data_IF_371756910724
#
_entry.id   IF_371756910724
#
_cell.length_a   1.000
_cell.length_b   1.000
_cell.length_c   1.000
_cell.angle_alpha   90.00
_cell.angle_beta   90.00
_cell.angle_gamma   90.00
#
_symmetry.space_group_name_H-M   'P 1'
#
loop_
_entity.id
_entity.type
_entity.pdbx_description
1 polymer ?
#
# COMPACT_ATOMS: atom_id res chain seq x y z
N UNK A 1 19.58 -30.40 -8.17
CA UNK A 1 19.02 -30.37 -7.06
C UNK A 1 17.88 -29.58 -6.51
N UNK A 2 16.67 -29.34 -6.38
CA UNK A 2 15.61 -28.34 -6.42
C UNK A 2 15.89 -27.39 -5.18
N UNK A 3 16.34 -28.24 -3.96
CA UNK A 3 16.92 -26.89 -2.66
C UNK A 3 18.42 -26.63 -2.81
N UNK A 4 18.62 -25.58 -2.69
CA UNK A 4 20.15 -25.19 -2.20
C UNK A 4 19.99 -24.52 -0.67
N UNK A 5 21.28 -24.53 -0.10
CA UNK A 5 21.11 -23.74 0.84
C UNK A 5 21.65 -22.56 0.76
N UNK A 6 20.89 -21.63 1.41
CA UNK A 6 20.72 -19.87 1.75
C UNK A 6 21.48 -19.64 2.62
N UNK A 7 22.12 -18.14 2.81
CA UNK A 7 23.14 -17.84 3.04
C UNK A 7 22.70 -17.33 5.13
N UNK A 8 21.72 -17.19 5.16
CA UNK A 8 21.08 -17.33 6.81
C UNK A 8 20.93 -18.89 7.03
N UNK A 9 21.38 -19.85 6.34
CA UNK A 9 21.63 -21.22 7.10
C UNK A 9 20.49 -21.91 6.49
N UNK A 10 19.37 -21.36 6.04
CA UNK A 10 18.24 -22.05 5.30
C UNK A 10 18.28 -23.01 4.46
N UNK A 11 17.02 -23.16 3.77
CA UNK A 11 17.08 -23.63 2.35
C UNK A 11 15.81 -22.75 1.21
N UNK A 12 16.60 -22.39 -0.09
CA UNK A 12 15.76 -21.34 -0.74
C UNK A 12 15.43 -23.43 -1.97
N UNK A 13 14.45 -22.63 -2.29
CA UNK A 13 13.94 -23.75 -3.55
C UNK A 13 14.54 -23.36 -5.31
N UNK A 14 15.14 -23.83 -5.81
CA UNK A 14 15.61 -23.16 -7.09
C UNK A 14 14.48 -23.00 -7.76
N UNK A 15 14.36 -21.97 -8.81
CA UNK A 15 13.13 -21.25 -9.49
C UNK A 15 13.87 -21.80 -11.29
N UNK A 16 12.62 -22.31 -11.82
CA UNK A 16 13.27 -22.72 -13.03
C UNK A 16 12.47 -21.69 -13.82
N UNK A 17 13.13 -21.28 -14.59
CA UNK A 17 13.02 -19.93 -15.38
C UNK A 17 11.76 -18.58 -14.80
N UNK A 18 12.25 -18.40 -13.47
CA UNK A 18 11.49 -17.41 -12.77
C UNK A 18 10.31 -18.18 -11.92
N UNK A 19 10.16 -20.02 -12.14
CA UNK A 19 8.98 -20.46 -11.38
C UNK A 19 9.47 -21.45 -10.72
N UNK A 20 8.17 -21.57 -9.52
CA UNK A 20 8.38 -22.98 -8.20
C UNK A 20 8.43 -24.15 -9.41
N UNK A 21 9.57 -24.67 -8.74
CA UNK A 21 9.86 -25.89 -9.50
C UNK A 21 8.41 -26.69 -9.27
N UNK A 22 8.02 -27.23 -8.11
CA UNK A 22 6.42 -27.71 -7.88
C UNK A 22 5.52 -27.63 -8.73
N UNK A 23 5.59 -26.20 -9.71
CA UNK A 23 4.38 -26.01 -10.50
C UNK A 23 4.11 -26.94 -11.84
N UNK A 24 3.12 -27.62 -11.71
CA UNK A 24 2.55 -28.03 -12.70
C UNK A 24 2.39 -27.32 -14.49
N UNK A 25 2.10 -28.35 -15.65
CA UNK A 25 1.42 -27.50 -17.06
C UNK A 25 0.44 -26.38 -16.63
N UNK A 26 -0.42 -26.69 -15.55
CA UNK A 26 -1.39 -26.25 -15.54
C UNK A 26 -1.40 -25.22 -14.36
N UNK A 27 0.05 -24.77 -13.87
CA UNK A 27 0.55 -23.47 -12.84
C UNK A 27 -0.20 -24.07 -11.24
N UNK A 28 -0.22 -25.54 -10.97
CA UNK A 28 -0.96 -26.06 -9.74
C UNK A 28 -0.15 -26.90 -9.40
N UNK A 29 0.12 -26.73 -7.73
CA UNK A 29 1.19 -26.85 -7.10
C UNK A 29 1.00 -28.91 -7.09
N UNK A 30 2.27 -29.17 -7.19
CA UNK A 30 2.22 -30.67 -7.30
C UNK A 30 2.22 -31.36 -5.54
N UNK A 31 2.81 -30.63 -4.55
CA UNK A 31 2.95 -30.95 -3.19
C UNK A 31 1.42 -30.93 -2.83
N UNK A 32 0.72 -29.51 -2.97
CA UNK A 32 -0.41 -29.61 -2.83
C UNK A 32 -1.45 -30.68 -3.08
N UNK A 33 -1.28 -30.95 -4.45
CA UNK A 33 -2.09 -32.25 -4.96
C UNK A 33 -1.53 -34.00 -4.60
N UNK A 34 -0.70 -33.75 -4.64
CA UNK A 34 -0.31 -35.25 -4.66
C UNK A 34 -0.09 -35.14 -2.98
N UNK A 35 0.34 -34.48 -1.82
CA UNK A 35 0.56 -34.72 -0.66
C UNK A 35 -0.64 -33.97 0.55
N UNK A 36 -1.07 -32.93 0.10
CA UNK A 36 -2.03 -32.04 0.82
C UNK A 36 -1.48 -30.84 1.69
N UNK A 37 -2.48 -30.32 1.54
CA UNK A 37 -1.94 -28.78 2.75
C UNK A 37 -0.81 -28.72 3.48
N UNK A 38 -0.81 -29.82 4.52
CA UNK A 38 0.02 -30.16 5.67
C UNK A 38 1.55 -30.62 5.47
N UNK A 39 1.93 -30.36 4.19
CA UNK A 39 3.17 -30.98 3.54
C UNK A 39 3.62 -29.37 2.86
N UNK A 40 3.23 -28.60 2.78
CA UNK A 40 3.30 -26.98 2.17
C UNK A 40 4.29 -26.65 3.38
N UNK A 41 5.68 -25.78 2.44
CA UNK A 41 6.19 -24.89 3.43
C UNK A 41 5.64 -23.75 4.45
N UNK A 42 5.95 -23.41 4.96
CA UNK A 42 5.01 -21.95 5.57
C UNK A 42 4.86 -21.17 5.01
N UNK A 43 5.73 -20.64 4.17
CA UNK A 43 5.33 -19.07 2.77
C UNK A 43 4.07 -19.48 2.14
N UNK A 44 4.17 -21.01 1.59
CA UNK A 44 3.02 -21.67 0.55
C UNK A 44 1.66 -21.85 1.92
N UNK A 45 1.75 -22.36 2.79
CA UNK A 45 0.58 -22.94 3.30
C UNK A 45 0.08 -20.94 3.87
N UNK A 46 0.71 -20.12 4.30
CA UNK A 46 0.75 -18.91 4.44
C UNK A 46 -0.34 -17.82 3.84
N UNK A 47 0.18 -17.99 2.41
CA UNK A 47 0.41 -17.33 1.26
C UNK A 47 -1.27 -17.50 0.31
N UNK A 48 -1.73 -15.70 0.84
CA UNK A 48 -1.39 -15.03 0.58
C UNK A 48 -1.82 -14.18 2.09
N UNK A 49 -1.96 -14.43 2.89
CA UNK A 49 -2.36 -14.26 4.22
C UNK A 49 -0.90 -13.28 4.55
N UNK A 50 -0.95 -12.78 5.55
CA UNK A 50 0.04 -12.15 6.04
C UNK A 50 -0.56 -12.11 7.94
N UNK A 51 0.44 -11.70 8.73
CA UNK A 51 0.01 -11.97 9.90
C UNK A 51 1.09 -10.69 10.73
N UNK A 52 0.63 -10.18 11.46
CA UNK A 52 1.71 -9.20 12.22
C UNK A 52 1.14 -9.24 13.57
N UNK A 53 2.29 -9.38 14.16
CA UNK A 53 1.70 -9.98 16.03
C UNK A 53 2.44 -8.28 16.99
N UNK A 54 1.36 -7.84 17.67
CA UNK A 54 1.99 -6.76 18.77
C UNK A 54 1.69 -6.93 19.91
N UNK A 55 2.25 -8.05 20.70
CA UNK A 55 2.62 -8.02 21.87
C UNK A 55 1.03 -9.52 21.89
N UNK A 56 0.01 -9.26 22.76
CA UNK A 56 -0.82 -10.40 22.70
C UNK A 56 -2.49 -9.81 22.09
N UNK A 57 -2.19 -9.18 20.42
CA UNK A 57 -3.04 -9.01 19.72
C UNK A 57 -1.94 -9.25 18.31
N UNK A 58 -3.23 -10.05 17.40
CA UNK A 58 -2.60 -10.67 16.20
C UNK A 58 -3.46 -9.79 14.71
N UNK A 59 -2.62 -9.10 14.01
CA UNK A 59 -3.82 -9.17 13.00
C UNK A 59 -3.44 -9.59 11.76
N UNK A 60 -4.51 -10.37 11.07
CA UNK A 60 -4.25 -10.96 10.19
C UNK A 60 -5.08 -10.86 8.91
N UNK A 61 -4.98 -10.31 8.10
CA UNK A 61 -5.54 -9.85 6.28
C UNK A 61 -4.93 -10.54 4.95
N UNK A 62 -5.49 -10.47 4.14
CA UNK A 62 -4.92 -10.75 2.58
C UNK A 62 -4.62 -9.83 2.18
N UNK A 63 -2.95 -10.63 0.98
CA UNK A 63 -2.46 -10.00 0.23
C UNK A 63 -3.06 -9.43 -0.88
N UNK A 64 -3.55 -8.46 -1.90
CA UNK A 64 -4.32 -8.14 -3.42
C UNK A 64 -3.57 -8.86 -4.28
N UNK A 65 -1.70 -9.40 -4.04
CA UNK A 65 -0.90 -10.43 -4.83
C UNK A 65 -1.42 -11.60 -4.99
N UNK A 66 -2.70 -11.88 -4.21
CA UNK A 66 -3.20 -13.30 -4.78
C UNK A 66 -4.40 -12.51 -5.87
N UNK A 67 -4.42 -13.11 -7.10
CA UNK A 67 -5.04 -12.43 -8.02
C UNK A 67 -7.29 -12.89 -7.40
N UNK A 68 -7.33 -13.45 -7.13
CA UNK A 68 -8.83 -13.86 -6.30
C UNK A 68 -8.79 -12.76 -5.11
N UNK A 69 -7.78 -12.99 -3.90
CA UNK A 69 -7.83 -11.71 -3.01
C UNK A 69 -8.23 -10.40 -3.77
N UNK A 70 -7.43 -9.52 -4.72
CA UNK A 70 -7.40 -8.43 -5.16
C UNK A 70 -9.00 -8.29 -5.73
N UNK A 71 -9.49 -9.81 -6.27
CA UNK A 71 -10.93 -9.37 -7.41
C UNK A 71 -11.45 -9.15 -6.36
N UNK A 72 -12.09 -9.77 -5.25
CA UNK A 72 -13.16 -9.58 -4.35
C UNK A 72 -12.49 -8.59 -3.24
N UNK A 73 -11.17 -7.88 -3.57
CA UNK A 73 -11.13 -6.46 -2.52
C UNK A 73 -11.76 -5.47 -3.40
N UNK A 74 -11.40 -5.38 -5.00
CA UNK A 74 -11.78 -4.52 -5.50
C UNK A 74 -13.18 -4.52 -6.15
N UNK A 75 -14.12 -5.63 -6.11
CA UNK A 75 -15.44 -6.03 -5.59
C UNK A 75 -16.57 -5.10 -4.57
N UNK A 76 -15.71 -5.20 -3.37
CA UNK A 76 -16.08 -4.50 -2.14
C UNK A 76 -16.56 -3.12 -2.51
N UNK A 77 -17.43 -2.66 -2.13
CA UNK A 77 -17.93 -1.57 -2.49
C UNK A 77 -18.60 -0.35 -1.37
N UNK A 78 -18.97 -1.59 -0.39
CA UNK A 78 -19.20 -0.70 1.14
C UNK A 78 -17.95 -0.51 1.94
N UNK A 79 -18.52 0.41 3.13
CA UNK A 79 -17.26 0.81 4.00
C UNK A 79 -16.62 -0.40 4.70
N UNK A 80 -15.03 -0.69 5.05
CA UNK A 80 -14.57 -1.23 5.34
C UNK A 80 -14.60 -1.47 6.98
N UNK A 81 -14.88 -2.75 7.70
CA UNK A 81 -14.96 -3.02 8.81
C UNK A 81 -14.13 -3.98 9.37
N UNK A 82 -13.41 -4.23 10.35
CA UNK A 82 -12.82 -4.73 11.08
C UNK A 82 -13.09 -5.79 12.18
N UNK A 83 -12.90 -7.07 12.51
CA UNK A 83 -13.60 -7.51 13.60
C UNK A 83 -12.43 -7.72 14.07
N UNK A 84 -12.92 -7.55 15.90
CA UNK A 84 -11.75 -8.38 16.56
C UNK A 84 -12.41 -9.63 17.62
N UNK A 85 -11.66 -10.33 17.51
CA UNK A 85 -11.98 -11.88 18.05
C UNK A 85 -11.36 -11.88 19.27
N UNK A 86 -11.65 -12.76 20.27
CA UNK A 86 -11.23 -13.32 21.07
C UNK A 86 -10.76 -14.84 20.84
N UNK A 87 -9.11 -15.11 20.97
CA UNK A 87 -8.85 -16.30 20.82
C UNK A 87 -7.91 -16.77 21.99
N UNK A 88 -8.26 -17.14 23.34
CA UNK A 88 -7.73 -17.98 24.13
C UNK A 88 -6.71 -19.20 23.89
N UNK A 89 -7.04 -19.73 22.88
CA UNK A 89 -6.41 -21.03 22.36
C UNK A 89 -4.79 -20.83 21.94
N UNK A 90 -4.94 -19.10 20.89
CA UNK A 90 -3.38 -19.03 20.71
C UNK A 90 -2.54 -18.16 21.48
N UNK A 91 -1.09 -18.88 21.79
CA UNK A 91 0.03 -18.27 22.22
C UNK A 91 1.07 -17.82 22.05
N UNK A 92 1.08 -16.23 21.51
CA UNK A 92 2.07 -15.42 20.83
C UNK A 92 3.28 -15.35 21.33
N UNK A 93 3.84 -15.19 20.84
CA UNK A 93 5.42 -15.03 21.36
C UNK A 93 5.69 -13.77 22.03
N UNK A 94 6.43 -13.27 22.68
CA UNK A 94 6.43 -12.47 23.18
C UNK A 94 7.27 -11.53 21.90
N UNK A 95 7.28 -10.61 22.05
CA UNK A 95 8.58 -9.61 21.24
C UNK A 95 8.75 -8.29 22.11
N UNK A 96 9.90 -7.62 21.53
CA UNK A 96 9.95 -5.98 22.31
C UNK A 96 9.51 -5.08 21.94
N UNK A 97 7.96 -4.86 21.41
CA UNK A 97 7.44 -4.02 21.19
C UNK A 97 7.20 -2.98 21.91
N UNK A 98 7.56 -1.51 21.83
CA UNK A 98 6.71 -0.64 22.52
C UNK A 98 5.64 -0.39 22.81
N UNK A 99 5.04 -0.76 24.20
CA UNK A 99 3.80 -0.45 23.90
C UNK A 99 3.04 0.55 24.05
N UNK A 100 3.63 1.47 25.08
CA UNK A 100 3.29 2.96 24.44
C UNK A 100 3.30 3.62 23.30
N UNK A 101 4.40 3.30 22.78
CA UNK A 101 4.00 4.04 20.99
C UNK A 101 2.77 3.10 20.08
N UNK A 102 2.91 1.25 20.54
CA UNK A 102 2.13 1.12 20.06
C UNK A 102 0.52 1.73 20.44
N UNK A 103 0.40 1.61 21.36
CA UNK A 103 -0.87 2.60 21.85
C UNK A 103 -1.22 3.61 20.76
N UNK A 104 -0.90 4.53 21.09
CA UNK A 104 -0.57 5.51 20.37
C UNK A 104 -0.42 5.71 18.74
N UNK A 105 -0.05 4.64 18.07
CA UNK A 105 0.11 4.64 16.80
C UNK A 105 -1.36 3.76 16.54
N UNK A 106 -2.00 2.74 17.27
CA UNK A 106 -3.02 1.99 17.18
C UNK A 106 -4.25 2.57 17.13
N UNK A 107 -4.22 4.22 18.14
CA UNK A 107 -5.58 5.26 18.27
C UNK A 107 -5.53 6.05 16.66
N UNK A 108 -4.03 6.46 16.74
CA UNK A 108 -3.47 7.49 15.23
C UNK A 108 -4.09 6.80 13.98
N UNK A 109 -4.16 5.03 14.13
CA UNK A 109 -4.52 4.52 13.22
C UNK A 109 -6.10 4.40 12.35
N UNK A 110 -6.56 4.47 13.43
CA UNK A 110 -8.42 4.52 13.63
C UNK A 110 -8.52 6.20 12.79
N UNK A 111 -7.85 6.92 13.02
CA UNK A 111 -8.51 8.58 12.63
C UNK A 111 -7.65 8.03 11.03
N UNK A 112 -6.86 7.52 10.63
CA UNK A 112 -5.93 7.26 9.69
C UNK A 112 -7.41 6.76 8.44
N UNK A 113 -7.84 5.52 9.03
CA UNK A 113 -9.27 5.06 8.94
C UNK A 113 -10.01 5.89 8.29
N UNK A 114 -10.67 6.50 9.57
CA UNK A 114 -11.87 7.71 9.00
C UNK A 114 -11.24 8.66 7.79
N UNK A 115 -10.21 9.30 8.17
CA UNK A 115 -9.54 9.92 6.59
C UNK A 115 -9.53 9.16 5.41
N UNK A 116 -9.44 7.94 5.40
CA UNK A 116 -9.52 7.33 3.60
C UNK A 116 -10.58 6.80 3.79
N UNK A 117 -11.56 6.83 4.79
CA UNK A 117 -13.10 6.77 4.01
C UNK A 117 -14.10 7.66 3.93
N UNK A 118 -13.58 8.92 3.97
CA UNK A 118 -14.24 10.05 3.78
C UNK A 118 -14.32 10.32 2.37
N UNK A 119 -15.73 10.14 2.17
CA UNK A 119 -16.70 9.63 0.54
C UNK A 119 -16.66 11.07 0.20
N UNK A 120 -16.94 12.21 1.22
CA UNK A 120 -17.54 13.55 0.63
C UNK A 120 -16.46 14.19 -0.04
N UNK A 121 -15.36 13.72 0.33
CA UNK A 121 -13.43 14.51 -0.64
C UNK A 121 -13.12 13.48 -1.46
N UNK A 122 -12.46 13.89 -2.72
CA UNK A 122 -11.71 12.60 -3.42
C UNK A 122 -11.07 11.91 -3.01
N UNK A 123 -10.25 10.63 -3.17
CA UNK A 123 -10.00 9.86 -2.94
C UNK A 123 -8.42 10.49 -2.72
N UNK A 124 -7.64 10.98 -3.47
CA UNK A 124 -6.70 12.15 -3.50
C UNK A 124 -6.64 12.90 -2.84
N UNK A 125 -7.79 13.77 -2.56
CA UNK A 125 -7.59 14.98 -0.78
C UNK A 125 -7.74 13.85 0.16
N UNK A 126 -8.17 12.70 0.28
CA UNK A 126 -7.64 11.91 1.26
C UNK A 126 -6.42 11.25 2.00
N UNK A 127 -6.10 10.97 0.64
CA UNK A 127 -4.42 10.51 0.43
C UNK A 127 -3.59 11.56 0.96
N UNK A 128 -3.36 13.17 0.39
CA UNK A 128 -2.85 14.56 0.74
C UNK A 128 -3.08 14.80 1.98
N UNK A 129 -4.65 14.82 2.89
CA UNK A 129 -4.97 14.81 4.33
C UNK A 129 -4.40 13.53 4.82
N UNK A 130 -4.54 12.16 4.13
CA UNK A 130 -3.10 11.40 5.14
C UNK A 130 -1.60 11.05 4.84
N UNK A 131 -0.99 11.65 4.26
CA UNK A 131 0.16 11.94 3.90
C UNK A 131 0.35 12.93 5.15
N UNK A 132 -0.05 14.39 5.26
CA UNK A 132 -0.35 15.39 5.86
C UNK A 132 -0.06 15.05 7.72
N UNK A 133 -1.16 14.03 7.84
CA UNK A 133 -1.47 13.25 8.94
C UNK A 133 0.08 12.75 9.41
N UNK A 134 0.73 12.07 8.79
CA UNK A 134 1.40 10.79 9.19
C UNK A 134 2.83 11.86 9.38
N UNK A 135 2.66 12.73 8.45
CA UNK A 135 4.18 13.15 8.76
C UNK A 135 4.03 14.37 9.74
N UNK A 136 3.15 15.15 10.58
CA UNK A 136 2.79 15.64 12.15
C UNK A 136 3.05 14.31 12.52
N UNK A 137 2.87 13.28 12.64
CA UNK A 137 3.05 12.45 13.84
C UNK A 137 4.38 11.65 13.72
N UNK A 138 5.18 12.01 12.52
CA UNK A 138 6.20 11.40 12.09
C UNK A 138 7.37 12.77 13.49
N UNK A 139 6.57 13.89 13.50
CA UNK A 139 7.26 15.20 14.32
C UNK A 139 7.73 15.01 15.63
N UNK A 140 6.48 14.26 15.93
CA UNK A 140 6.25 13.69 17.54
C UNK A 140 7.10 12.62 17.82
N UNK A 141 7.13 11.36 16.71
CA UNK A 141 8.06 9.94 16.97
C UNK A 141 9.97 10.63 17.28
N UNK A 142 10.20 11.46 15.83
CA UNK A 142 10.98 11.92 16.03
C UNK A 142 11.58 12.56 17.19
N UNK A 143 10.38 13.41 17.93
CA UNK A 143 11.18 13.90 19.04
C UNK A 143 10.91 13.14 20.07
N UNK A 144 10.55 12.03 19.84
CA UNK A 144 10.13 11.19 21.30
C UNK A 144 9.24 11.45 22.50
N UNK A 145 8.18 12.03 21.56
CA UNK A 145 7.27 12.31 22.31
C UNK A 145 5.69 12.20 21.81
N UNK A 146 5.54 10.76 22.17
CA UNK A 146 4.31 10.26 21.40
C UNK A 146 2.93 10.50 22.62
N UNK A 147 2.96 11.02 23.66
CA UNK A 147 1.64 11.43 24.17
C UNK A 147 0.93 12.45 23.13
N UNK A 148 1.87 13.29 22.12
CA UNK A 148 1.64 14.35 22.10
C UNK A 148 0.56 13.89 20.02
N UNK A 149 0.89 12.81 19.68
CA UNK A 149 0.23 12.04 18.88
C UNK A 149 -1.25 12.05 18.83
N UNK A 150 -1.82 11.65 20.26
CA UNK A 150 -3.18 12.26 20.59
C UNK A 150 -3.96 13.70 19.72
N UNK A 151 -2.98 14.42 20.32
CA UNK A 151 -3.61 16.32 19.69
C UNK A 151 -3.36 16.26 18.56
N UNK A 152 -2.76 15.56 17.49
CA UNK A 152 -2.44 15.53 16.28
C UNK A 152 -3.91 14.77 15.55
N UNK A 153 -3.98 13.36 16.23
CA UNK A 153 -5.40 12.49 15.69
C UNK A 153 -6.41 13.40 15.97
N UNK A 154 -6.55 13.98 17.34
CA UNK A 154 -8.08 15.21 17.68
C UNK A 154 -8.45 16.06 16.37
N UNK A 155 -7.26 16.84 16.44
CA UNK A 155 -7.53 18.08 15.42
C UNK A 155 -8.17 17.34 13.90
N UNK A 156 -7.77 16.05 13.42
CA UNK A 156 -7.80 15.50 12.50
C UNK A 156 -9.34 15.09 12.40
N UNK A 157 -9.93 14.28 13.23
CA UNK A 157 -11.18 14.50 13.82
C UNK A 157 -12.29 15.38 13.56
N UNK A 158 -11.71 16.73 13.47
CA UNK A 158 -12.44 17.77 13.08
C UNK A 158 -12.66 18.04 11.50
N UNK A 159 -13.85 18.10 10.83
CA UNK A 159 -14.21 18.27 9.75
C UNK A 159 -13.63 19.57 9.43
N UNK A 160 -14.08 20.74 9.91
CA UNK A 160 -13.35 22.10 9.62
C UNK A 160 -11.63 22.11 9.26
N UNK A 161 -11.26 21.42 10.37
CA UNK A 161 -9.83 21.56 10.01
C UNK A 161 -9.36 20.65 8.89
N UNK A 162 -10.00 19.58 8.70
CA UNK A 162 -9.46 19.12 7.34
C UNK A 162 -9.78 19.71 5.91
N UNK A 163 -10.91 20.49 6.13
CA UNK A 163 -11.33 21.39 5.05
C UNK A 163 -10.18 22.47 4.86
N UNK A 164 -10.03 23.53 6.52
CA UNK A 164 -8.91 24.45 5.63
C UNK A 164 -7.20 23.72 5.59
N UNK A 165 -7.39 22.60 6.18
CA UNK A 165 -5.99 21.91 5.53
C UNK A 165 -6.06 21.68 4.24
N UNK A 166 -6.56 21.55 3.86
CA UNK A 166 -7.11 20.71 2.32
C UNK A 166 -6.95 22.16 1.40
N UNK A 167 -7.50 23.25 1.74
CA UNK A 167 -7.57 24.43 1.06
C UNK A 167 -5.93 25.03 1.02
N UNK A 168 -5.75 24.97 1.99
CA UNK A 168 -4.18 25.49 2.28
C UNK A 168 -2.82 23.91 1.26
N UNK A 169 -3.35 23.29 1.58
CA UNK A 169 -2.29 21.92 0.70
C UNK A 169 -2.63 22.51 -0.78
N UNK A 170 -3.83 22.31 -1.26
CA UNK A 170 -4.01 22.73 -2.63
C UNK A 170 -3.76 24.06 -3.02
N UNK A 171 -3.81 25.01 -2.58
CA UNK A 171 -3.03 26.37 -2.74
C UNK A 171 -1.46 26.33 -2.64
N UNK A 172 -0.98 25.48 -1.73
CA UNK A 172 0.93 24.88 -1.91
C UNK A 172 0.71 24.28 -3.13
N UNK A 173 0.13 23.25 -3.58
CA UNK A 173 0.43 22.09 -4.63
C UNK A 173 0.63 23.23 -6.14
N UNK A 174 -0.80 23.94 -6.51
CA UNK A 174 -0.44 25.25 -7.08
C UNK A 174 0.41 25.97 -7.39
N UNK A 175 1.03 26.49 -6.44
CA UNK A 175 2.57 27.43 -6.14
C UNK A 175 3.47 26.19 -6.67
N UNK A 176 3.59 25.19 -6.33
CA UNK A 176 4.59 24.14 -6.83
C UNK A 176 4.37 23.32 -8.14
N UNK A 177 3.96 24.22 -8.78
CA UNK A 177 3.25 23.51 -10.46
C UNK A 177 4.45 23.68 -11.52
N UNK A 178 5.21 23.20 -11.72
CA UNK A 178 6.01 23.20 -12.58
C UNK A 178 7.22 22.30 -13.01
N UNK A 179 7.26 21.16 -13.53
CA UNK A 179 8.73 19.96 -13.89
C UNK A 179 8.83 19.01 -13.01
N UNK A 180 8.42 19.12 -11.76
CA UNK A 180 8.98 18.47 -10.60
C UNK A 180 8.06 17.02 -10.53
N UNK A 181 6.78 17.34 -11.23
CA UNK A 181 5.95 15.84 -10.78
C UNK A 181 6.32 15.43 -11.90
N UNK A 182 6.40 15.32 -13.09
CA UNK A 182 6.90 14.48 -14.00
C UNK A 182 8.35 13.70 -13.69
N UNK A 183 9.10 14.45 -13.42
CA UNK A 183 10.76 14.20 -12.75
C UNK A 183 10.56 13.14 -11.77
N UNK A 184 9.51 13.47 -10.67
CA UNK A 184 9.40 12.77 -9.78
C UNK A 184 9.10 11.20 -9.91
N UNK A 185 8.10 11.27 -11.03
CA UNK A 185 7.46 9.59 -11.35
C UNK A 185 8.40 9.05 -11.88
N UNK A 186 9.15 10.33 -13.05
CA UNK A 186 10.19 9.46 -14.22
C UNK A 186 10.94 8.62 -12.81
N UNK A 187 11.86 9.66 -11.60
CA UNK A 187 12.56 8.93 -10.97
C UNK A 187 11.60 7.30 -10.24
N UNK A 188 10.39 7.53 -9.58
CA UNK A 188 10.34 6.66 -9.10
C UNK A 188 10.05 5.11 -10.20
N UNK A 189 9.48 5.69 -11.29
CA UNK A 189 9.56 4.56 -12.24
C UNK A 189 10.77 3.76 -12.54
N UNK A 190 11.72 4.81 -12.67
CA UNK A 190 13.33 4.22 -12.24
C UNK A 190 13.42 2.83 -11.53
N UNK A 191 12.65 3.48 -10.12
CA UNK A 191 13.50 2.66 -9.06
C UNK A 191 13.45 1.14 -8.97
N UNK A 192 11.97 1.37 -9.59
CA UNK A 192 11.36 -0.23 -10.34
C UNK A 192 12.39 -1.16 -11.29
N UNK A 193 13.33 -0.53 -11.79
CA UNK A 193 14.05 -1.31 -12.81
C UNK A 193 15.45 -2.49 -12.16
N UNK A 194 15.30 -1.90 -10.64
CA UNK A 194 15.88 -2.47 -9.45
C UNK A 194 15.52 -3.50 -8.99
N UNK A 195 14.06 -3.50 -8.98
CA UNK A 195 13.41 -4.45 -8.24
C UNK A 195 13.13 -5.74 -9.12
N UNK A 196 13.31 -7.09 -8.61
CA UNK A 196 12.68 -8.07 -8.53
C UNK A 196 11.31 -8.30 -9.36
N UNK A 197 11.16 -8.55 -10.61
CA UNK A 197 9.86 -8.84 -11.07
C UNK A 197 9.40 -10.20 -11.27
N UNK A 198 8.49 -10.52 -10.85
CA UNK A 198 7.54 -11.88 -10.17
C UNK A 198 6.87 -11.82 -11.48
N UNK A 199 5.83 -10.85 -12.59
CA UNK A 199 5.47 -10.93 -13.72
C UNK A 199 6.24 -10.34 -14.64
N UNK A 200 6.84 -10.81 -15.52
CA UNK A 200 7.52 -10.14 -17.01
C UNK A 200 6.50 -9.01 -17.21
N UNK A 201 5.64 -8.93 -17.36
CA UNK A 201 4.42 -8.04 -18.59
C UNK A 201 4.45 -6.86 -17.58
N UNK A 202 5.07 -6.73 -15.95
CA UNK A 202 5.63 -5.47 -15.46
C UNK A 202 6.84 -5.15 -15.87
N UNK A 203 7.55 -5.55 -16.95
CA UNK A 203 8.44 -4.49 -17.22
C UNK A 203 7.67 -3.65 -18.57
N UNK A 204 6.25 -4.63 -18.97
CA UNK A 204 5.94 -3.72 -20.77
C UNK A 204 5.18 -2.58 -20.10
N UNK A 205 4.82 -2.67 -18.65
CA UNK A 205 3.81 -1.45 -17.85
C UNK A 205 5.08 -0.02 -17.83
N UNK A 206 5.86 -0.57 -17.10
CA UNK A 206 6.94 0.58 -16.37
C UNK A 206 7.14 0.84 -17.92
N UNK A 207 7.82 0.70 -18.71
CA UNK A 207 8.54 1.11 -20.10
C UNK A 207 7.64 1.97 -20.97
N UNK A 208 5.90 1.06 -20.79
CA UNK A 208 5.00 2.27 -21.11
C UNK A 208 4.70 3.23 -20.80
N UNK A 209 5.23 3.44 -19.08
CA UNK A 209 4.58 4.64 -18.12
C UNK A 209 5.97 5.56 -18.64
N UNK A 210 6.59 5.17 -18.60
CA UNK A 210 8.07 5.83 -18.68
C UNK A 210 8.27 6.39 -20.56
N UNK A 211 7.71 5.97 -21.88
CA UNK A 211 7.80 6.41 -23.01
C UNK A 211 6.76 7.69 -22.65
N UNK A 212 5.21 7.71 -21.74
CA UNK A 212 4.48 8.20 -21.67
C UNK A 212 5.04 9.73 -21.30
N UNK A 213 5.63 9.46 -20.29
CA UNK A 213 6.15 10.44 -19.38
C UNK A 213 7.62 11.41 -20.07
N UNK A 214 8.16 10.58 -21.01
CA UNK A 214 9.25 11.24 -21.36
C UNK A 214 9.02 11.88 -22.93
N UNK A 215 7.26 11.58 -23.27
CA UNK A 215 6.73 12.41 -24.28
C UNK A 215 6.13 13.75 -23.59
N UNK A 216 6.12 13.69 -22.41
CA UNK A 216 5.21 15.15 -22.08
C UNK A 216 6.62 16.34 -21.93
N UNK A 217 6.40 17.77 -22.12
CA UNK A 217 7.03 18.46 -21.96
C UNK A 217 7.08 19.48 -21.06
N UNK A 218 6.15 19.27 -20.04
CA UNK A 218 5.82 20.08 -18.95
C UNK A 218 4.25 19.14 -18.17
N UNK A 219 4.34 19.74 -16.60
CA UNK A 219 3.14 19.29 -16.03
C UNK A 219 2.09 19.33 -16.31
N UNK A 220 1.68 20.33 -17.28
CA UNK A 220 0.28 20.74 -17.57
C UNK A 220 -0.22 19.56 -18.25
N UNK A 221 0.38 18.97 -19.55
CA UNK A 221 -0.14 18.12 -20.36
C UNK A 221 0.04 16.96 -19.17
N UNK A 222 0.34 16.46 -18.21
CA UNK A 222 -0.10 15.45 -17.06
C UNK A 222 -0.89 15.83 -16.97
N UNK A 223 -1.42 17.05 -16.15
CA UNK A 223 -2.85 17.75 -15.37
C UNK A 223 -3.84 16.98 -16.40
N UNK A 224 -3.78 18.08 -17.86
CA UNK A 224 -4.73 17.96 -18.29
C UNK A 224 -5.24 16.34 -18.52
N UNK A 225 -4.80 15.36 -18.58
CA UNK A 225 -4.83 14.11 -18.69
C UNK A 225 -4.97 13.14 -17.80
N UNK A 226 -4.63 13.93 -16.77
CA UNK A 226 -5.09 12.94 -15.53
C UNK A 226 -6.67 13.71 -15.25
N UNK A 227 -6.89 14.89 -15.54
CA UNK A 227 -8.09 15.59 -15.15
C UNK A 227 -9.28 14.61 -16.05
N UNK A 228 -9.01 14.44 -17.07
CA UNK A 228 -10.17 13.98 -18.01
C UNK A 228 -9.92 12.32 -17.50
N UNK A 229 -8.69 11.52 -17.25
CA UNK A 229 -9.52 10.48 -16.90
C UNK A 229 -9.89 9.81 -15.04
N UNK A 230 -9.63 11.02 -14.10
CA UNK A 230 -10.22 11.08 -13.11
C UNK A 230 -11.77 11.63 -13.49
N UNK A 231 -12.50 12.28 -14.21
CA UNK A 231 -13.75 12.57 -14.70
C UNK A 231 -14.58 11.70 -15.13
N UNK A 232 -13.85 10.36 -15.64
CA UNK A 232 -14.43 9.25 -16.22
C UNK A 232 -14.35 8.36 -15.06
N UNK A 233 -13.71 8.14 -13.66
CA UNK A 233 -13.09 6.85 -13.15
C UNK A 233 -13.96 6.83 -11.51
N UNK A 234 -14.79 8.24 -11.69
CA UNK A 234 -15.52 8.38 -10.18
C UNK A 234 -15.95 6.86 -9.99
N UNK A 235 -16.71 5.90 -11.07
CA UNK A 235 -17.05 4.55 -10.80
C UNK A 235 -16.25 3.41 -10.18
N UNK A 236 -14.67 4.04 -9.95
CA UNK A 236 -13.33 3.41 -9.18
C UNK A 236 -13.09 3.31 -8.22
N UNK A 237 -13.06 4.77 -7.62
CA UNK A 237 -12.83 5.69 -6.50
C UNK A 237 -13.00 4.87 -5.36
N UNK A 238 -14.06 3.50 -5.17
CA UNK A 238 -13.62 2.53 -4.00
C UNK A 238 -12.92 1.56 -4.48
N UNK A 239 -12.43 1.70 -5.32
CA UNK A 239 -11.13 0.29 -5.64
C UNK A 239 -9.79 0.90 -5.36
N UNK A 240 -9.98 2.60 -5.25
CA UNK A 240 -8.49 3.16 -4.95
C UNK A 240 -8.20 3.79 -3.87
N UNK A 241 -10.05 3.86 -2.76
CA UNK A 241 -10.45 3.86 -1.37
C UNK A 241 -9.64 2.27 -0.52
N UNK A 242 -10.06 1.33 -1.23
CA UNK A 242 -9.61 -0.23 -1.13
C UNK A 242 -8.41 -0.62 -0.62
N UNK A 243 -7.84 -0.30 -1.65
CA UNK A 243 -5.95 -0.17 -1.98
C UNK A 243 -5.36 0.95 -1.16
N UNK A 244 -5.96 1.89 -0.48
CA UNK A 244 -5.57 2.32 0.90
C UNK A 244 -5.83 2.36 2.23
N UNK A 245 -6.77 1.42 2.20
CA UNK A 245 -7.22 0.67 3.47
C UNK A 245 -6.76 0.21 3.69
N UNK A 246 -6.33 -1.30 2.49
CA UNK A 246 -5.49 -2.12 2.91
C UNK A 246 -3.71 -1.90 3.03
N UNK A 247 -3.16 -0.54 2.65
CA UNK A 247 -2.09 -0.33 2.99
C UNK A 247 -1.95 0.26 4.27
N UNK A 248 -3.22 1.16 5.20
CA UNK A 248 -3.17 1.68 6.34
C UNK A 248 -3.21 0.21 7.25
N UNK A 249 -4.20 -0.18 6.77
CA UNK A 249 -4.31 -1.46 7.87
C UNK A 249 -3.11 -2.74 8.00
N UNK A 250 -2.56 -2.77 6.69
CA UNK A 250 -1.50 -3.64 6.69
C UNK A 250 0.57 -2.81 7.53
N UNK A 251 0.31 -1.90 6.95
CA UNK A 251 1.77 -1.73 7.20
C UNK A 251 2.01 0.08 7.88
N UNK A 252 0.63 0.57 8.73
CA UNK A 252 1.22 2.34 9.60
C UNK A 252 1.39 1.56 10.40
N UNK A 253 1.02 0.15 11.21
CA UNK A 253 1.51 0.09 13.02
C UNK A 253 2.96 -0.67 12.54
N UNK A 254 3.75 -0.91 11.67
CA UNK A 254 5.20 -1.84 11.37
C UNK A 254 6.32 -0.39 11.57
N UNK A 255 5.49 1.02 12.17
CA UNK A 255 6.17 2.17 12.32
C UNK A 255 6.27 1.95 13.95
N UNK A 256 5.90 1.24 15.07
CA UNK A 256 6.11 0.87 16.13
C UNK A 256 7.37 0.06 16.21
N UNK A 257 8.11 -0.70 14.70
CA UNK A 257 9.08 -1.54 15.35
C UNK A 257 10.24 -0.88 14.48
N UNK A 258 10.14 0.75 13.48
CA UNK A 258 11.24 1.04 12.77
C UNK A 258 10.89 2.96 13.26
N UNK A 259 9.75 3.68 13.64
CA UNK A 259 10.00 4.78 14.07
C UNK A 259 9.60 5.58 13.07
N UNK A 260 9.08 5.08 11.81
CA UNK A 260 8.93 5.83 10.21
C UNK A 260 7.74 5.50 9.87
N UNK A 261 6.72 6.32 10.46
CA UNK A 261 4.77 5.97 9.86
C UNK A 261 4.80 7.04 8.56
N UNK A 262 5.89 8.11 8.23
CA UNK A 262 5.88 8.97 7.06
C UNK A 262 6.65 8.04 6.33
N UNK A 263 7.32 6.84 6.19
CA UNK A 263 8.19 6.12 5.29
C UNK A 263 6.90 5.00 4.62
N UNK A 264 5.64 4.65 5.95
CA UNK A 264 4.39 3.75 5.78
C UNK A 264 3.56 4.68 4.66
N UNK A 265 3.34 5.52 4.82
CA UNK A 265 2.32 6.71 4.45
C UNK A 265 2.80 7.43 2.82
N UNK A 266 4.14 7.47 2.72
CA UNK A 266 4.74 7.56 1.63
C UNK A 266 4.54 6.51 0.63
N UNK A 267 4.54 5.12 1.07
CA UNK A 267 4.68 3.91 0.28
C UNK A 267 3.01 3.68 -0.27
N UNK A 268 2.31 3.52 0.75
CA UNK A 268 0.76 3.75 0.50
C UNK A 268 0.38 5.04 -0.94
N UNK A 269 0.77 5.95 -0.54
CA UNK A 269 0.50 7.60 -1.89
C UNK A 269 0.85 7.08 -2.53
N UNK A 270 2.34 6.67 -2.98
CA UNK A 270 3.05 5.84 -4.16
C UNK A 270 2.46 5.07 -5.33
N UNK A 271 2.19 4.19 -4.09
CA UNK A 271 1.38 3.04 -4.87
C UNK A 271 0.23 3.00 -5.31
N UNK A 272 -0.74 4.04 -4.78
CA UNK A 272 -2.00 4.43 -5.35
C UNK A 272 -1.34 4.98 -6.74
N UNK A 273 -0.91 6.01 -6.44
CA UNK A 273 -0.68 6.90 -7.57
C UNK A 273 0.11 5.96 -9.11
N UNK A 274 1.06 5.03 -8.66
CA UNK A 274 1.63 4.17 -9.54
C UNK A 274 0.31 3.18 -10.27
N UNK A 275 -0.68 2.59 -9.52
CA UNK A 275 -1.49 2.11 -10.30
C UNK A 275 -2.51 2.91 -10.99
N UNK A 276 -2.68 4.54 -10.75
CA UNK A 276 -3.57 5.06 -11.05
C UNK A 276 -2.60 5.49 -12.37
N UNK A 277 -1.69 5.97 -12.84
CA UNK A 277 -1.21 6.62 -13.95
C UNK A 277 -0.70 5.01 -14.76
N UNK A 278 -0.70 3.77 -14.26
CA UNK A 278 -0.51 2.27 -15.04
C UNK A 278 -2.08 2.43 -15.56
N UNK A 279 -2.98 2.37 -14.80
CA UNK A 279 -4.61 2.25 -15.43
C UNK A 279 -4.95 3.51 -16.45
N UNK A 280 -4.36 4.95 -16.18
CA UNK A 280 -4.79 5.67 -17.03
C UNK A 280 -3.86 5.79 -18.23
N UNK A 281 -3.42 4.66 -18.57
CA UNK A 281 -2.31 4.13 -19.89
C UNK A 281 -3.01 2.82 -20.71
N UNK A 282 -4.01 2.63 -19.58
CA UNK A 282 -4.83 1.18 -20.08
C UNK A 282 -5.85 1.94 -20.87
N UNK A 283 -6.53 2.42 -20.07
CA UNK A 283 -8.32 3.15 -20.22
C UNK A 283 -7.65 4.48 -21.28
N UNK A 284 -6.75 5.22 -21.47
CA UNK A 284 -6.70 6.11 -22.50
C UNK A 284 -6.76 5.68 -24.32
N UNK A 285 -7.48 5.97 -24.82
CA UNK A 285 -7.63 5.52 -26.26
C UNK A 285 -5.89 6.29 -26.85
N UNK A 286 -5.24 4.86 -27.26
CA UNK A 286 -3.94 5.00 -27.64
C UNK A 286 -3.73 6.40 -28.80
N UNK A 287 -2.75 7.27 -27.86
CA UNK A 287 -2.49 8.43 -29.05
C UNK A 287 -1.34 7.80 -30.42
N UNK A 288 -2.43 7.87 -30.99
CA UNK A 288 -2.05 7.41 -32.61
C UNK A 288 -0.56 7.76 -32.94
#
# INVERSE_FOLDING_TARGET
SVMVPSEDGGCTFTLKEGRCPFLNKKNLCEIYIKLGKDKLCETCAEFPRFINDYGNIREIGIAPSCKTAGELMFSYKDELTFDTVEDNSLTLEPNDIDAYTYMHLRQARIVAFGIISDRDISIFERLMLYLDYAKRIQKHLDAERDELIAGVAKRFCGADYREELLDRLKSRDEKLHGKRLIKGLRHFFDDFKGMEVINPDWNIHVARVRRFLDGLTDDSGLAAVMKTYHAGSEAFAHEYEQLAMYYVYRYMLDAVNDYDILLKAKNAVIGILAVDIICLLYTSPSPR
#
